data_IF_870720479981
#
_entry.id   IF_870720479981
#
_cell.length_a   1.000
_cell.length_b   1.000
_cell.length_c   1.000
_cell.angle_alpha   90.00
_cell.angle_beta   90.00
_cell.angle_gamma   90.00
#
_symmetry.space_group_name_H-M   'P 1'
#
loop_
_entity.id
_entity.type
_entity.pdbx_description
1 polymer ?
#
# COMPACT_ATOMS: atom_id res chain seq x y z
N UNK A 1 0.35 -4.83 -14.63
CA UNK A 1 0.79 -5.70 -13.29
C UNK A 1 2.20 -5.35 -13.06
N UNK A 2 2.87 -4.97 -11.94
CA UNK A 2 4.26 -4.28 -11.89
C UNK A 2 4.59 -5.16 -10.63
N UNK A 3 6.03 -5.18 -10.98
CA UNK A 3 6.61 -6.12 -9.72
C UNK A 3 7.82 -5.59 -9.49
N UNK A 4 8.47 -5.02 -8.02
CA UNK A 4 9.73 -5.12 -7.46
C UNK A 4 10.12 -5.84 -6.68
N UNK A 5 11.45 -5.84 -6.35
CA UNK A 5 12.26 -6.19 -5.66
C UNK A 5 13.13 -5.58 -4.65
N UNK A 6 14.03 -6.08 -3.36
CA UNK A 6 14.57 -5.15 -2.55
C UNK A 6 15.44 -4.39 -3.30
N UNK A 7 15.83 -2.53 -3.34
CA UNK A 7 16.42 -2.15 -3.98
C UNK A 7 17.90 -2.13 -3.02
N UNK A 8 18.75 -1.61 -3.46
CA UNK A 8 20.03 -1.52 -2.55
C UNK A 8 19.72 -0.76 -1.31
N UNK A 9 18.59 0.43 -1.49
CA UNK A 9 18.28 0.80 -0.04
C UNK A 9 17.98 0.04 0.95
N UNK A 10 17.35 -1.10 0.73
CA UNK A 10 16.87 -1.99 1.44
C UNK A 10 18.16 -2.08 2.51
N UNK A 11 19.05 -2.68 1.99
CA UNK A 11 20.11 -3.27 3.00
C UNK A 11 21.11 -2.21 3.32
N UNK A 12 20.99 -0.80 2.87
CA UNK A 12 21.92 0.53 3.08
C UNK A 12 21.55 1.45 4.01
N UNK A 13 20.39 1.52 4.10
CA UNK A 13 18.94 2.05 4.77
C UNK A 13 19.42 1.89 6.11
N UNK A 14 19.13 3.16 6.64
CA UNK A 14 19.29 2.64 8.31
C UNK A 14 17.90 3.41 9.36
N UNK A 15 17.25 2.67 8.19
CA UNK A 15 15.32 2.93 9.15
C UNK A 15 14.39 1.51 8.55
N UNK A 16 13.84 1.27 9.49
CA UNK A 16 13.17 0.01 9.90
C UNK A 16 12.18 -0.14 8.37
N UNK A 17 11.44 1.40 8.52
CA UNK A 17 11.12 2.04 7.32
C UNK A 17 11.35 0.84 6.10
N UNK A 18 12.32 1.04 5.94
CA UNK A 18 12.92 0.39 4.32
C UNK A 18 12.92 -1.03 4.29
N UNK A 19 13.41 -1.68 5.77
CA UNK A 19 13.77 -2.70 5.24
C UNK A 19 12.40 -3.64 5.84
N UNK A 20 11.08 -2.87 6.15
CA UNK A 20 9.90 -3.75 6.04
C UNK A 20 9.52 -3.68 4.65
N UNK A 21 10.16 -3.10 3.38
CA UNK A 21 9.81 -2.91 2.09
C UNK A 21 8.88 -1.43 1.47
N UNK A 22 9.13 -0.87 2.07
CA UNK A 22 8.37 0.62 1.77
C UNK A 22 8.90 1.26 0.33
N UNK A 23 10.08 1.12 -0.09
CA UNK A 23 11.06 1.41 -0.86
C UNK A 23 10.62 0.51 -2.76
N UNK A 24 10.39 -0.79 -1.98
CA UNK A 24 9.78 -1.93 -3.10
C UNK A 24 8.37 -1.37 -3.30
N UNK A 25 7.55 -1.51 -2.72
CA UNK A 25 6.62 -1.25 -2.57
C UNK A 25 6.06 0.39 -3.61
N UNK A 26 6.93 1.76 -3.53
CA UNK A 26 7.07 2.39 -3.51
C UNK A 26 7.15 2.85 -5.43
N UNK A 27 8.23 1.91 -5.55
CA UNK A 27 8.76 1.72 -6.66
C UNK A 27 7.92 1.07 -7.41
N UNK A 28 7.29 -0.28 -6.95
CA UNK A 28 6.24 -1.15 -7.96
C UNK A 28 5.25 0.09 -8.64
N UNK A 29 4.63 1.12 -7.16
CA UNK A 29 3.56 1.62 -7.81
C UNK A 29 3.70 2.96 -8.76
N UNK A 30 5.32 3.49 -8.88
CA UNK A 30 5.63 4.37 -9.32
C UNK A 30 5.79 4.16 -10.78
N UNK A 31 6.02 3.01 -10.98
CA UNK A 31 6.02 2.22 -12.44
C UNK A 31 5.19 1.66 -13.09
N UNK A 32 3.84 1.56 -12.16
CA UNK A 32 2.64 0.98 -12.95
C UNK A 32 2.15 2.46 -13.44
N UNK A 33 1.78 3.96 -12.45
CA UNK A 33 1.55 4.83 -12.68
C UNK A 33 2.11 5.39 -13.63
N UNK A 34 3.71 4.87 -13.58
CA UNK A 34 4.40 5.87 -15.17
C UNK A 34 3.95 5.26 -16.38
N UNK A 35 3.29 4.10 -16.44
CA UNK A 35 2.95 3.21 -18.10
C UNK A 35 1.21 3.24 -17.62
N UNK A 36 0.66 4.28 -16.98
CA UNK A 36 -0.93 4.61 -17.13
C UNK A 36 -1.24 6.08 -17.13
N UNK A 37 -2.12 6.43 -17.42
CA UNK A 37 -2.40 7.66 -17.45
C UNK A 37 -3.26 7.75 -15.83
N UNK A 38 -3.23 7.01 -14.83
CA UNK A 38 -4.25 7.00 -13.50
C UNK A 38 -2.99 7.72 -12.89
N UNK A 39 -3.24 8.48 -12.10
CA UNK A 39 -2.75 8.90 -10.75
C UNK A 39 -3.42 8.04 -9.23
N UNK A 40 -2.48 8.22 -8.27
CA UNK A 40 -2.72 7.99 -6.86
C UNK A 40 -4.38 8.27 -6.36
N UNK A 41 -4.48 9.63 -6.91
CA UNK A 41 -5.38 10.44 -6.52
C UNK A 41 -7.01 10.01 -7.32
N UNK A 42 -6.51 9.15 -8.50
CA UNK A 42 -7.63 8.17 -9.25
C UNK A 42 -8.12 6.80 -8.81
N UNK A 43 -7.33 6.61 -8.17
CA UNK A 43 -7.48 5.16 -7.08
C UNK A 43 -8.61 5.22 -6.03
N UNK A 44 -10.30 4.47 -6.76
CA UNK A 44 -11.42 4.29 -5.90
C UNK A 44 -11.35 3.30 -5.02
N UNK A 45 -10.62 2.30 -5.16
CA UNK A 45 -10.91 1.24 -4.09
C UNK A 45 -9.26 0.48 -4.20
N UNK A 46 -8.44 0.32 -3.11
CA UNK A 46 -7.30 -0.82 -2.77
C UNK A 46 -7.62 -1.46 -2.17
N UNK A 47 -6.87 -2.94 -2.56
CA UNK A 47 -6.91 -4.02 -1.34
C UNK A 47 -5.37 -4.27 -1.43
N UNK A 48 -4.81 -4.25 -0.27
CA UNK A 48 -3.63 -3.79 0.55
C UNK A 48 -3.03 -5.11 1.64
N UNK A 49 -2.19 -5.39 1.54
CA UNK A 49 -1.39 -6.70 2.16
C UNK A 49 -1.26 -5.68 4.14
N UNK A 50 -2.29 -5.82 4.48
CA UNK A 50 -2.07 -5.77 5.97
C UNK A 50 -1.88 -6.51 7.15
N UNK A 51 -0.62 -6.78 7.00
CA UNK A 51 -0.36 -8.36 8.02
C UNK A 51 0.01 -7.56 9.44
N UNK A 52 -0.55 -6.04 9.17
CA UNK A 52 0.19 -5.53 10.75
C UNK A 52 -0.84 -4.35 10.40
N UNK A 53 -1.41 -3.40 11.19
CA UNK A 53 -1.18 -2.03 11.40
C UNK A 53 -0.75 -1.20 10.72
N UNK A 54 0.53 -1.51 11.20
CA UNK A 54 1.98 -0.55 10.68
C UNK A 54 1.92 -0.79 9.76
N UNK A 55 2.02 -1.58 8.91
CA UNK A 55 2.32 -2.12 7.86
C UNK A 55 1.60 -1.33 6.69
N UNK A 56 0.09 -1.20 7.15
CA UNK A 56 -1.37 -0.89 6.29
C UNK A 56 -0.55 1.32 6.19
N UNK A 57 -0.16 1.51 6.99
CA UNK A 57 -0.17 3.04 7.42
C UNK A 57 1.04 3.36 6.75
N UNK A 58 2.56 3.12 6.71
CA UNK A 58 3.48 2.90 5.77
C UNK A 58 2.74 2.61 4.06
N UNK A 59 1.84 2.04 4.05
CA UNK A 59 1.53 1.59 2.56
C UNK A 59 0.82 2.77 1.86
N UNK A 60 0.04 3.34 2.76
CA UNK A 60 -0.72 4.52 2.19
C UNK A 60 0.28 5.42 1.58
N UNK A 61 1.20 5.68 2.63
CA UNK A 61 2.48 7.04 1.90
C UNK A 61 3.10 5.83 0.64
N UNK A 62 3.77 4.72 0.68
CA UNK A 62 4.19 4.35 -0.24
C UNK A 62 3.59 4.46 -2.09
N UNK A 63 2.54 3.90 -1.37
CA UNK A 63 1.07 4.28 -3.01
C UNK A 63 1.15 5.56 -3.31
N UNK A 64 1.31 6.36 -2.54
CA UNK A 64 0.92 8.03 -2.72
C UNK A 64 -0.65 8.33 -2.42
N UNK A 65 -0.94 8.26 -1.95
CA UNK A 65 -2.68 8.00 -1.19
C UNK A 65 -2.36 8.97 -0.43
N UNK A 66 -1.21 9.26 0.38
CA UNK A 66 -0.95 10.03 1.44
C UNK A 66 0.05 10.76 0.90
N UNK A 67 0.69 11.97 1.96
CA UNK A 67 2.08 12.27 2.07
C UNK A 67 3.17 11.71 3.10
N UNK A 68 4.00 11.46 3.10
CA UNK A 68 4.97 10.81 4.05
C UNK A 68 4.77 11.52 5.74
N UNK A 69 4.80 10.86 6.16
CA UNK A 69 3.92 10.80 7.64
C UNK A 69 2.40 11.20 8.10
N UNK A 70 2.00 11.68 7.16
CA UNK A 70 -0.03 12.13 6.85
C UNK A 70 -0.48 10.66 7.01
N UNK A 71 0.01 9.49 6.99
CA UNK A 71 -0.94 8.47 7.35
C UNK A 71 -1.96 8.44 8.62
N UNK A 72 -1.27 8.78 9.59
CA UNK A 72 -2.07 9.28 10.32
C UNK A 72 -3.41 10.17 10.42
N UNK A 73 -3.38 11.03 9.98
CA UNK A 73 -4.34 12.33 9.89
C UNK A 73 -5.38 11.68 8.33
N UNK A 74 -4.77 11.21 7.25
CA UNK A 74 -5.42 10.36 6.62
C UNK A 74 -6.37 9.15 6.84
N UNK A 75 -6.11 8.69 7.84
CA UNK A 75 -7.26 7.79 8.51
C UNK A 75 -7.75 8.53 9.74
N UNK A 76 -7.75 9.25 10.21
CA UNK A 76 -8.48 10.36 11.49
C UNK A 76 -9.45 10.67 10.67
N UNK A 77 -9.14 11.41 9.84
CA UNK A 77 -9.92 11.98 8.76
C UNK A 77 -11.08 10.89 8.05
N UNK A 78 -10.99 9.69 8.01
CA UNK A 78 -11.97 8.71 7.32
C UNK A 78 -11.95 8.84 5.77
N UNK A 79 -10.49 9.00 5.31
CA UNK A 79 -10.22 9.15 3.57
C UNK A 79 -10.02 7.46 3.13
N UNK A 80 -9.68 6.84 4.26
CA UNK A 80 -9.64 5.17 3.61
C UNK A 80 -10.55 4.30 4.17
N UNK A 81 -12.00 5.26 4.17
CA UNK A 81 -12.97 4.04 4.15
C UNK A 81 -14.39 4.83 3.17
N UNK A 82 -15.36 3.78 3.28
CA UNK A 82 -16.68 4.17 2.05
C UNK A 82 -17.08 5.82 2.80
N UNK A 83 -16.96 6.26 1.82
CA UNK A 83 -17.23 8.21 1.71
C UNK A 83 -15.94 8.70 1.90
N UNK A 84 -14.93 8.41 2.30
CA UNK A 84 -14.00 8.97 1.77
C UNK A 84 -13.01 9.48 0.31
N UNK A 85 -12.02 9.23 0.39
CA UNK A 85 -10.72 9.73 -0.83
C UNK A 85 -10.73 7.98 -1.69
N UNK A 86 -10.65 7.11 -0.74
CA UNK A 86 -10.47 5.74 -1.19
C UNK A 86 -10.87 4.63 -0.04
N UNK A 87 -11.69 3.32 -1.06
CA UNK A 87 -12.15 2.31 -0.17
C UNK A 87 -10.92 1.24 0.08
N UNK A 88 -10.08 1.20 1.28
CA UNK A 88 -9.21 0.20 1.67
C UNK A 88 -10.14 -0.88 2.16
N UNK A 89 -9.42 -1.64 1.57
CA UNK A 89 -10.17 -3.55 2.19
C UNK A 89 -11.59 -3.42 2.38
N UNK A 90 -12.17 -3.26 0.95
CA UNK A 90 -13.73 -3.50 1.52
C UNK A 90 -14.00 -4.89 1.58
N UNK A 91 -12.90 -6.05 1.13
CA UNK A 91 -13.11 -7.25 1.35
C UNK A 91 -12.88 -7.69 2.72
N UNK A 92 -12.55 -6.89 3.80
CA UNK A 92 -12.69 -6.73 5.46
C UNK A 92 -10.79 -7.32 5.78
N UNK A 93 -10.22 -7.08 4.94
CA UNK A 93 -8.74 -7.08 4.91
C UNK A 93 -8.57 -8.87 5.39
N UNK A 94 -6.77 -8.45 5.43
CA UNK A 94 -6.27 -10.45 6.36
C UNK A 94 -6.54 -10.00 7.77
N UNK A 95 -6.52 -9.28 8.29
CA UNK A 95 -7.36 -9.14 9.65
C UNK A 95 -8.68 -9.54 10.13
N UNK A 96 -9.82 -9.35 9.11
CA UNK A 96 -10.93 -10.15 9.38
C UNK A 96 -11.31 -11.18 8.38
N UNK A 97 -10.59 -11.81 7.68
CA UNK A 97 -10.68 -12.52 6.56
C UNK A 97 -9.91 -14.08 7.29
N UNK A 98 -8.40 -13.89 7.91
CA UNK A 98 -7.21 -14.78 8.28
C UNK A 98 -6.63 -14.98 7.15
N UNK A 99 -5.18 -15.67 7.46
CA UNK A 99 -3.93 -15.89 6.43
C UNK A 99 -3.88 -17.41 6.02
N UNK A 100 -4.24 -17.54 4.99
CA UNK A 100 -3.87 -18.87 4.40
C UNK A 100 -2.71 -17.90 3.61
N UNK A 101 -1.15 -18.28 3.73
CA UNK A 101 -0.37 -17.89 3.09
C UNK A 101 0.09 -18.44 1.98
N UNK A 102 -0.60 -19.38 1.68
CA UNK A 102 -0.66 -20.01 -0.31
C UNK A 102 -1.57 -18.96 -1.06
N UNK A 103 -2.26 -18.42 -0.71
CA UNK A 103 -3.40 -17.91 -1.69
C UNK A 103 -3.64 -15.99 -1.82
N UNK A 104 -2.96 -15.58 -1.06
CA UNK A 104 -2.75 -14.23 -0.53
C UNK A 104 -2.52 -13.51 -1.83
N UNK A 105 -1.08 -13.88 -2.45
CA UNK A 105 -0.14 -13.44 -3.48
C UNK A 105 -0.88 -13.52 -4.66
N UNK A 106 -2.54 -13.91 -4.63
CA UNK A 106 -2.86 -14.01 -6.18
C UNK A 106 -4.34 -12.94 -6.40
N UNK A 107 -4.72 -12.61 -5.21
CA UNK A 107 -5.60 -11.51 -4.87
C UNK A 107 -5.64 -9.96 -4.87
N UNK A 108 -4.26 -9.72 -4.48
CA UNK A 108 -3.54 -8.34 -3.82
C UNK A 108 -2.70 -8.03 -5.35
N UNK A 109 -3.28 -7.55 -6.48
CA UNK A 109 -3.28 -5.96 -7.22
C UNK A 109 -4.79 -5.74 -7.97
N UNK A 110 -5.56 -5.16 -7.60
CA UNK A 110 -6.14 -4.31 -8.05
C UNK A 110 -6.05 -2.57 -7.97
N UNK A 111 -5.96 -2.57 -9.28
CA UNK A 111 -5.57 -1.21 -9.85
C UNK A 111 -6.88 -0.80 -10.31
#
# INVERSE_FOLDING_TARGET
MEMATDPPTTFSGQTCVQIVGYDMTKLAADKLFSKTTIKPEDVNVVELHDCFSANELITYEALGLCKPGKAGEFIESGSNTYGGQVVVNPSGGLISKGHPLGATGNYFLTI
#
